data_IF_418663983100
#
_entry.id   IF_418663983100
#
_cell.length_a   1.000
_cell.length_b   1.000
_cell.length_c   1.000
_cell.angle_alpha   90.00
_cell.angle_beta   90.00
_cell.angle_gamma   90.00
#
_symmetry.space_group_name_H-M   'P 1'
#
loop_
_entity.id
_entity.type
_entity.pdbx_description
1 polymer ?
#
# COMPACT_ATOMS: atom_id res chain seq x y z
N UNK A 1 -21.39 -3.74 -11.35
CA UNK A 1 -20.40 -3.24 -10.77
C UNK A 1 -20.90 -3.55 -8.96
N UNK A 2 -22.15 -3.86 -8.75
CA UNK A 2 -22.54 -4.29 -6.94
C UNK A 2 -21.76 -5.07 -6.54
N UNK A 3 -21.53 -6.13 -7.14
CA UNK A 3 -20.86 -7.16 -6.77
C UNK A 3 -19.49 -7.09 -6.05
N UNK A 4 -18.56 -6.27 -6.87
CA UNK A 4 -17.13 -5.43 -6.44
C UNK A 4 -17.28 -5.21 -5.25
N UNK A 5 -18.18 -4.34 -5.19
CA UNK A 5 -18.75 -3.41 -3.47
C UNK A 5 -18.62 -4.46 -2.16
N UNK A 6 -19.08 -5.50 -2.41
CA UNK A 6 -19.41 -6.79 -1.49
C UNK A 6 -18.45 -7.91 -1.67
N UNK A 7 -17.16 -7.88 -1.31
CA UNK A 7 -16.24 -8.17 -1.44
C UNK A 7 -15.13 -7.76 0.09
N UNK A 8 -15.58 -7.36 0.87
CA UNK A 8 -14.98 -6.34 1.95
C UNK A 8 -13.48 -7.27 2.03
N UNK A 9 -12.97 -8.64 1.93
CA UNK A 9 -11.94 -9.45 2.76
C UNK A 9 -11.12 -8.56 1.30
N UNK A 10 -11.33 -9.35 -0.13
CA UNK A 10 -10.00 -7.91 -0.88
C UNK A 10 -9.98 -6.70 -0.66
N UNK A 11 -10.66 -6.11 -0.48
CA UNK A 11 -10.65 -4.60 0.04
C UNK A 11 -9.47 -4.54 0.96
N UNK A 12 -10.13 -5.36 2.08
CA UNK A 12 -8.45 -5.74 3.20
C UNK A 12 -7.00 -5.94 2.56
N UNK A 13 -7.00 -7.25 1.50
CA UNK A 13 -6.20 -7.65 1.09
C UNK A 13 -5.42 -6.89 0.43
N UNK A 14 -6.43 -5.90 -0.59
CA UNK A 14 -5.45 -4.69 -1.29
C UNK A 14 -4.92 -3.57 -0.69
N UNK A 15 -5.54 -3.04 0.77
CA UNK A 15 -4.79 -1.86 1.39
C UNK A 15 -3.31 -2.81 2.24
N UNK A 16 -3.32 -4.21 2.39
CA UNK A 16 -2.49 -4.36 2.96
C UNK A 16 -1.38 -5.08 1.93
N UNK A 17 -1.94 -4.67 0.55
CA UNK A 17 -0.39 -4.99 -0.21
C UNK A 17 0.00 -3.47 -0.34
N UNK A 18 -1.11 -2.20 -0.27
CA UNK A 18 -0.61 -1.03 -0.43
C UNK A 18 0.03 -0.54 1.00
N UNK A 19 0.09 -1.29 2.05
CA UNK A 19 0.75 -0.57 3.02
C UNK A 19 2.09 -1.41 2.98
N UNK A 20 2.36 -2.87 2.39
CA UNK A 20 3.17 -3.13 2.68
C UNK A 20 4.48 -2.87 1.47
N UNK A 21 3.75 -2.64 -0.09
CA UNK A 21 4.19 -2.68 -0.91
C UNK A 21 4.12 -1.28 -1.28
N UNK A 22 3.76 -0.41 -0.96
CA UNK A 22 3.81 1.17 -1.39
C UNK A 22 4.53 1.52 -2.57
N UNK A 23 4.03 1.67 -3.87
CA UNK A 23 4.74 1.98 -4.90
C UNK A 23 5.54 3.54 -5.09
N UNK A 24 5.17 4.28 -4.56
CA UNK A 24 6.12 5.62 -3.86
C UNK A 24 6.10 5.28 -2.55
N UNK A 25 8.08 5.19 -2.54
CA UNK A 25 8.34 5.04 -1.01
C UNK A 25 8.65 6.43 -0.38
N UNK A 26 8.76 7.63 -0.77
CA UNK A 26 9.03 8.58 -0.43
C UNK A 26 7.89 9.99 -1.39
N UNK A 27 7.32 10.85 -0.63
CA UNK A 27 6.70 11.73 -0.87
C UNK A 27 7.40 13.51 -0.56
N UNK A 28 8.20 13.80 -1.57
CA UNK A 28 9.03 15.09 -1.11
C UNK A 28 7.75 16.44 -0.97
N UNK A 29 8.16 17.27 0.08
CA UNK A 29 7.57 18.53 -0.54
C UNK A 29 8.55 19.44 -0.08
N UNK A 30 8.41 20.73 -0.85
CA UNK A 30 9.53 21.50 -0.72
C UNK A 30 8.71 22.82 0.45
N UNK A 31 10.00 22.75 1.62
CA UNK A 31 9.57 24.37 2.02
C UNK A 31 9.70 25.38 1.65
N UNK A 32 8.28 26.39 2.06
CA UNK A 32 8.54 27.67 1.24
C UNK A 32 8.59 28.65 2.53
N UNK A 33 8.51 28.19 3.34
CA UNK A 33 8.64 29.14 4.55
C UNK A 33 8.97 28.51 5.79
N UNK A 34 10.08 28.98 6.79
CA UNK A 34 10.42 28.15 7.98
C UNK A 34 9.45 27.39 8.57
N UNK A 35 9.60 25.79 9.44
CA UNK A 35 8.48 25.50 9.60
C UNK A 35 9.34 24.93 10.98
N UNK A 36 8.42 25.18 12.21
CA UNK A 36 9.15 25.04 13.72
C UNK A 36 8.41 23.44 14.47
N UNK A 37 9.03 22.95 14.59
CA UNK A 37 8.29 21.36 14.75
C UNK A 37 9.41 20.43 15.57
N UNK A 38 8.84 20.01 16.82
CA UNK A 38 9.41 19.56 17.91
C UNK A 38 10.49 19.85 18.54
N UNK A 39 11.09 21.09 18.72
CA UNK A 39 11.71 21.81 18.74
C UNK A 39 13.13 22.54 17.57
N UNK A 40 12.62 21.80 16.62
CA UNK A 40 13.56 22.03 15.59
C UNK A 40 13.42 22.94 14.34
N UNK A 41 14.28 23.39 13.67
CA UNK A 41 13.82 24.58 12.93
C UNK A 41 13.96 23.69 11.52
N UNK A 42 12.76 23.69 10.22
CA UNK A 42 13.06 23.26 9.22
C UNK A 42 13.37 24.45 8.16
N UNK A 43 14.38 24.97 7.77
CA UNK A 43 14.10 26.41 6.50
C UNK A 43 13.53 26.19 5.49
N UNK A 44 13.38 27.63 5.25
CA UNK A 44 12.75 27.45 3.67
C UNK A 44 13.92 27.57 2.78
N UNK A 45 13.42 26.60 1.34
CA UNK A 45 14.08 26.08 0.37
C UNK A 45 14.68 24.69 0.61
N UNK A 46 14.54 23.65 2.05
CA UNK A 46 14.44 22.85 2.61
C UNK A 46 13.78 21.84 1.89
N UNK A 47 13.93 20.54 1.67
CA UNK A 47 12.91 19.36 1.36
C UNK A 47 12.87 18.75 2.55
N UNK A 48 11.08 17.89 2.92
CA UNK A 48 10.91 17.15 3.77
C UNK A 48 10.06 15.99 3.17
N UNK A 49 10.79 14.64 3.34
CA UNK A 49 10.25 13.40 2.72
C UNK A 49 9.25 12.69 4.09
N UNK A 50 8.25 12.63 3.52
CA UNK A 50 7.09 11.48 3.95
C UNK A 50 7.32 10.28 3.49
N UNK A 51 7.82 9.46 3.95
CA UNK A 51 8.00 7.65 3.87
C UNK A 51 6.84 6.96 4.15
N UNK A 52 6.17 6.79 3.00
CA UNK A 52 4.63 5.50 3.14
C UNK A 52 5.03 4.70 3.98
N UNK A 53 6.44 4.29 3.27
CA UNK A 53 7.31 3.06 3.70
C UNK A 53 7.21 2.52 4.99
N UNK A 54 8.00 3.83 5.47
CA UNK A 54 8.28 3.73 7.12
C UNK A 54 7.39 3.87 8.01
N UNK A 55 6.13 4.59 7.75
CA UNK A 55 4.86 5.29 7.97
C UNK A 55 4.05 4.04 8.34
N UNK A 56 4.39 2.88 7.25
CA UNK A 56 3.35 1.54 7.58
C UNK A 56 3.90 0.68 8.14
N UNK A 57 5.19 0.82 8.29
CA UNK A 57 5.74 -0.18 9.55
C UNK A 57 6.09 -0.13 10.56
N UNK A 58 5.28 1.39 11.62
CA UNK A 58 5.28 1.56 12.98
C UNK A 58 4.74 0.66 13.75
N UNK A 59 5.37 0.10 14.81
CA UNK A 59 4.58 -1.04 15.58
C UNK A 59 3.66 -0.32 16.01
N UNK A 60 3.49 1.34 16.69
CA UNK A 60 2.48 2.17 17.16
C UNK A 60 1.55 1.87 16.54
N UNK A 61 1.33 1.96 15.82
CA UNK A 61 0.22 1.51 14.35
C UNK A 61 -0.03 0.68 14.29
N UNK A 62 0.53 -0.29 13.62
CA UNK A 62 0.21 -1.60 13.10
C UNK A 62 0.97 -2.66 13.92
N UNK A 63 0.04 -3.39 14.60
CA UNK A 63 0.30 -5.08 15.26
C UNK A 63 1.05 -6.13 14.16
N UNK A 64 2.32 -6.11 14.42
CA UNK A 64 3.17 -7.21 13.94
C UNK A 64 3.45 -6.62 12.53
N UNK A 65 4.24 -5.83 12.50
CA UNK A 65 3.90 -4.84 10.75
C UNK A 65 4.89 -5.44 9.65
N UNK A 66 5.72 -6.17 9.76
CA UNK A 66 6.19 -6.92 8.77
C UNK A 66 5.24 -7.99 8.37
N UNK A 67 4.14 -8.42 8.94
CA UNK A 67 3.45 -9.70 8.44
C UNK A 67 2.12 -9.14 7.59
N UNK A 68 2.05 -10.09 6.49
CA UNK A 68 0.88 -9.93 5.64
C UNK A 68 -0.47 -10.12 6.37
N UNK A 69 -1.44 -8.85 6.76
CA UNK A 69 -2.45 -9.71 7.58
C UNK A 69 -3.72 -8.33 7.44
N UNK A 70 -4.27 -9.01 6.39
CA UNK A 70 -5.59 -7.99 6.04
C UNK A 70 -6.43 -7.46 6.85
N UNK A 71 -6.46 -8.90 8.01
CA UNK A 71 -7.62 -8.60 9.04
C UNK A 71 -7.44 -7.59 10.03
N UNK A 72 -6.12 -6.80 9.33
CA UNK A 72 -6.17 -5.76 10.39
C UNK A 72 -6.79 -4.35 9.82
N UNK A 73 -7.20 -4.59 9.07
CA UNK A 73 -8.35 -3.17 8.22
C UNK A 73 -9.86 -3.44 8.62
N UNK A 74 -10.42 -5.04 8.87
CA UNK A 74 -11.64 -5.52 9.40
C UNK A 74 -12.07 -4.30 10.27
N UNK A 75 -13.49 -4.42 10.25
CA UNK A 75 -14.36 -3.75 11.94
C UNK A 75 -14.10 -3.82 12.91
N UNK A 76 -13.32 -4.99 13.29
CA UNK A 76 -12.78 -4.69 14.97
C UNK A 76 -11.12 -4.20 15.14
N UNK A 77 -10.71 -4.46 14.06
CA UNK A 77 -9.13 -4.02 14.45
C UNK A 77 -8.98 -2.27 13.50
N UNK A 78 -9.35 -2.31 12.26
CA UNK A 78 -9.33 -1.05 12.11
C UNK A 78 -7.81 -0.11 12.24
N UNK A 79 -6.96 -0.70 11.91
CA UNK A 79 -5.82 -0.13 12.45
C UNK A 79 -5.76 1.04 11.59
N UNK A 80 -5.69 0.62 10.40
CA UNK A 80 -5.93 2.57 9.33
C UNK A 80 -6.72 3.88 9.80
N UNK A 81 -7.35 3.59 10.90
CA UNK A 81 -8.15 4.54 11.64
C UNK A 81 -8.11 5.07 12.50
N UNK A 82 -6.87 4.36 13.44
CA UNK A 82 -6.62 4.49 14.83
C UNK A 82 -6.02 5.55 14.56
N UNK A 83 -5.23 6.27 14.01
CA UNK A 83 -4.44 7.38 13.59
C UNK A 83 -4.31 8.09 12.55
N UNK A 84 -4.71 9.47 12.65
CA UNK A 84 -4.80 10.48 10.94
C UNK A 84 -3.37 9.66 10.15
N UNK A 85 -3.43 9.50 8.90
CA UNK A 85 -2.26 9.50 8.01
C UNK A 85 -1.07 8.15 8.09
N UNK A 86 -2.40 6.91 8.83
CA UNK A 86 -1.99 5.52 9.09
C UNK A 86 -1.67 5.12 7.84
N UNK A 87 -2.65 5.26 7.04
CA UNK A 87 -2.47 4.64 5.75
C UNK A 87 -2.33 5.72 4.25
N UNK A 88 -0.82 6.01 3.83
CA UNK A 88 -0.80 7.26 3.21
C UNK A 88 -0.07 6.71 1.41
N UNK A 89 -0.32 5.47 1.24
CA UNK A 89 0.22 4.64 -0.01
C UNK A 89 -0.47 5.92 -1.43
N UNK A 90 -1.36 6.47 -1.47
CA UNK A 90 -1.98 6.99 -2.24
C UNK A 90 -1.78 8.89 -1.72
N UNK A 91 -1.16 9.11 -1.01
CA UNK A 91 -0.43 10.33 -0.20
C UNK A 91 -1.83 11.29 0.55
N UNK A 92 -2.06 12.25 1.01
CA UNK A 92 -3.17 12.46 1.67
C UNK A 92 -3.41 14.01 1.13
N UNK A 93 -4.55 14.67 1.84
CA UNK A 93 -5.12 16.23 1.29
C UNK A 93 -5.22 16.64 0.13
N UNK A 94 -4.86 18.18 0.03
CA UNK A 94 -4.70 18.30 -1.51
C UNK A 94 -4.26 17.92 -2.13
N UNK A 95 -3.23 16.97 -1.94
CA UNK A 95 -2.12 16.44 -2.83
C UNK A 95 -2.37 14.85 -2.81
N UNK A 96 -3.40 14.35 -2.60
CA UNK A 96 -3.55 12.95 -2.36
C UNK A 96 -3.85 12.77 -3.87
N UNK A 97 -3.74 11.37 -4.28
CA UNK A 97 -3.45 10.63 -5.98
C UNK A 97 -5.22 10.95 -6.48
N UNK A 98 -4.88 11.36 -7.41
CA UNK A 98 -6.47 11.63 -8.21
C UNK A 98 -6.84 10.27 -8.82
N UNK A 99 -5.85 9.40 -8.89
CA UNK A 99 -6.50 8.52 -9.82
C UNK A 99 -6.39 6.88 -8.74
N UNK A 100 -6.78 7.47 -7.43
CA UNK A 100 -6.69 6.22 -6.31
C UNK A 100 -8.01 5.47 -6.67
N UNK A 101 -9.37 6.38 -7.24
CA UNK A 101 -10.49 5.36 -6.67
C UNK A 101 -10.61 4.33 -8.51
N UNK A 102 -9.86 4.80 -9.37
CA UNK A 102 -9.78 4.55 -10.65
C UNK A 102 -8.42 3.01 -10.59
N UNK A 103 -7.76 3.62 -9.43
CA UNK A 103 -6.34 2.29 -9.46
C UNK A 103 -6.99 1.17 -8.31
N UNK A 104 -7.88 1.65 -7.47
CA UNK A 104 -9.01 0.46 -6.53
C UNK A 104 -9.69 -0.30 -6.94
N UNK A 105 -10.59 0.40 -8.30
CA UNK A 105 -11.36 -0.36 -9.45
C UNK A 105 -10.74 -1.07 -10.12
N UNK A 106 -9.64 -0.78 -10.63
CA UNK A 106 -8.70 -1.67 -11.72
C UNK A 106 -8.20 -2.96 -11.05
N UNK A 107 -7.31 -2.42 -9.85
CA UNK A 107 -7.05 -3.59 -9.18
C UNK A 107 -8.01 -5.01 -8.65
N UNK A 108 -9.33 -4.30 -8.23
CA UNK A 108 -10.11 -5.27 -7.60
C UNK A 108 -11.13 -6.13 -8.82
N UNK A 109 -11.22 -5.67 -10.29
CA UNK A 109 -11.38 -6.23 -11.58
C UNK A 109 -10.21 -7.44 -11.81
N UNK A 110 -8.90 -6.85 -11.74
CA UNK A 110 -8.01 -7.71 -11.92
C UNK A 110 -7.79 -8.88 -11.32
N UNK A 111 -7.72 -8.51 -9.86
CA UNK A 111 -7.45 -9.87 -8.72
C UNK A 111 -8.82 -10.57 -8.87
N UNK A 112 -10.22 -10.16 -9.33
CA UNK A 112 -11.88 -11.21 -9.25
C UNK A 112 -11.41 -11.74 -10.42
N UNK A 113 -10.66 -11.34 -11.66
CA UNK A 113 -10.25 -12.24 -13.01
C UNK A 113 -9.26 -13.15 -12.41
N UNK A 114 -8.13 -13.02 -11.75
CA UNK A 114 -7.38 -13.74 -11.23
C UNK A 114 -7.78 -14.89 -9.90
N UNK A 115 -8.42 -14.58 -9.10
CA UNK A 115 -8.55 -15.79 -8.25
C UNK A 115 -10.00 -16.45 -9.20
N UNK A 116 -10.08 -16.38 -10.30
CA UNK A 116 -10.96 -17.85 -11.10
C UNK A 116 -9.98 -18.99 -11.26
N UNK A 117 -8.60 -19.02 -11.22
CA UNK A 117 -7.41 -20.00 -11.74
C UNK A 117 -6.72 -20.16 -10.50
N UNK A 118 -6.28 -21.45 -10.41
CA UNK A 118 -5.44 -21.95 -9.33
C UNK A 118 -4.05 -21.56 -10.00
N UNK A 119 -3.36 -20.76 -9.09
CA UNK A 119 -2.07 -20.55 -9.41
C UNK A 119 -0.97 -21.24 -8.32
N UNK A 120 0.28 -21.92 -9.48
CA UNK A 120 1.32 -23.04 -8.75
C UNK A 120 2.68 -21.28 -8.92
N UNK A 121 2.65 -20.76 -7.96
CA UNK A 121 3.52 -19.40 -7.82
C UNK A 121 5.16 -20.74 -7.22
N UNK A 122 6.14 -20.13 -8.08
CA UNK A 122 7.60 -21.29 -8.03
C UNK A 122 8.14 -20.28 -6.55
N UNK A 123 8.37 -21.83 -5.82
CA UNK A 123 8.46 -22.05 -4.06
C UNK A 123 9.71 -20.56 -4.02
N UNK A 124 10.61 -20.22 -5.01
CA UNK A 124 11.76 -19.04 -4.93
C UNK A 124 10.94 -18.07 -4.33
N UNK A 125 10.69 -17.15 -3.39
CA UNK A 125 9.90 -15.73 -3.19
C UNK A 125 11.19 -14.63 -3.68
N UNK A 126 11.02 -14.79 -5.19
CA UNK A 126 11.67 -13.36 -5.96
C UNK A 126 11.26 -12.04 -4.40
N UNK A 127 12.41 -12.32 -3.91
CA UNK A 127 12.06 -10.25 -3.29
C UNK A 127 11.86 -9.44 -3.59
N UNK A 128 10.65 -9.34 -3.35
CA UNK A 128 10.43 -7.67 -3.46
C UNK A 128 11.34 -7.07 -2.97
N UNK A 129 12.39 -5.93 -3.81
CA UNK A 129 13.30 -5.56 -3.59
C UNK A 129 13.01 -3.95 -4.02
N UNK A 130 13.20 -3.21 -2.70
CA UNK A 130 12.66 -1.60 -3.05
C UNK A 130 13.76 -0.73 -4.21
N UNK A 131 13.83 -1.67 -5.62
CA UNK A 131 15.27 -1.00 -5.97
C UNK A 131 14.93 0.04 -7.06
N UNK A 132 13.85 0.34 -7.16
CA UNK A 132 13.91 1.48 -7.92
C UNK A 132 12.08 2.29 -7.36
N UNK A 133 11.76 3.74 -7.78
CA UNK A 133 10.22 3.77 -7.73
C UNK A 133 9.94 4.29 -9.34
N UNK A 134 8.36 3.33 -9.41
CA UNK A 134 7.70 2.12 -8.35
C UNK A 134 8.52 1.08 -8.01
N UNK A 135 8.00 0.28 -6.93
CA UNK A 135 8.64 -1.02 -6.15
C UNK A 135 8.49 -1.94 -7.07
N UNK A 136 9.36 -2.72 -7.92
CA UNK A 136 9.37 -3.90 -8.93
C UNK A 136 9.97 -4.94 -8.22
N UNK A 137 9.67 -6.44 -8.76
CA UNK A 137 10.20 -7.93 -8.57
C UNK A 137 11.53 -7.73 -8.81
N UNK A 138 12.70 -8.04 -8.28
CA UNK A 138 14.03 -8.01 -8.97
C UNK A 138 14.04 -9.07 -9.83
N UNK A 139 13.17 -9.83 -10.17
CA UNK A 139 13.45 -10.99 -11.55
C UNK A 139 11.71 -11.07 -11.54
N UNK A 140 11.58 -11.73 -12.91
CA UNK A 140 10.00 -12.18 -13.35
C UNK A 140 9.36 -13.21 -12.14
N UNK A 141 8.35 -13.31 -11.64
CA UNK A 141 7.69 -13.69 -10.77
C UNK A 141 7.28 -15.09 -11.88
N UNK A 142 7.98 -16.16 -11.71
CA UNK A 142 7.53 -17.77 -12.59
C UNK A 142 6.01 -17.99 -11.89
N UNK A 143 4.78 -17.68 -12.68
CA UNK A 143 3.96 -18.96 -12.20
C UNK A 143 3.04 -19.65 -13.21
N UNK A 144 2.49 -20.97 -12.80
CA UNK A 144 1.84 -21.39 -13.50
C UNK A 144 0.27 -21.37 -13.72
N UNK A 145 -0.53 -21.40 -14.46
CA UNK A 145 -2.27 -20.86 -14.74
C UNK A 145 -2.64 -21.83 -14.79
N UNK A 146 -4.04 -22.52 -13.92
CA UNK A 146 -4.72 -23.84 -14.13
C UNK A 146 -5.78 -23.44 -14.01
N UNK A 147 -6.78 -23.16 -15.02
CA UNK A 147 -8.14 -22.90 -15.33
C UNK A 147 -8.90 -24.02 -14.17
N UNK A 148 -9.61 -23.15 -13.55
CA UNK A 148 -10.49 -24.26 -12.25
C UNK A 148 -11.62 -24.51 -12.95
N UNK A 149 -11.88 -25.30 -13.54
CA UNK A 149 -12.92 -26.38 -13.99
C UNK A 149 -14.21 -26.36 -13.06
N UNK A 150 -14.74 -25.23 -13.42
CA UNK A 150 -16.59 -25.07 -12.81
C UNK A 150 -17.23 -26.18 -13.31
#
# INVERSE_FOLDING_TARGET
MSHLKQLPQMGYALKEVERLYPPVQNISRGVVKDIYYAGYCIPAGWYVDISPLLTHRLPEIYTDPDRFDPDRFAPLREEDKKHPFALVGFGSGPHSCLGWQFAQMEMKIILSKLLRYDWIVSPEPNAVVPVRQPSQFQDSLQAQIKKVLS
#
